data_IF_660357661404
#
_entry.id   IF_660357661404
#
_cell.length_a   1.000
_cell.length_b   1.000
_cell.length_c   1.000
_cell.angle_alpha   90.00
_cell.angle_beta   90.00
_cell.angle_gamma   90.00
#
_symmetry.space_group_name_H-M   'P 1'
#
loop_
_entity.id
_entity.type
_entity.pdbx_description
1 polymer ?
#
# COMPACT_ATOMS: atom_id res chain seq x y z
N UNK A 1 61.36 -12.44 -38.96
CA UNK A 1 60.17 -13.81 -38.98
C UNK A 1 59.58 -13.64 -37.23
N UNK A 2 60.05 -12.56 -36.46
CA UNK A 2 59.04 -12.67 -35.31
C UNK A 2 57.82 -11.36 -35.04
N UNK A 3 58.08 -10.34 -36.05
CA UNK A 3 56.84 -9.70 -36.06
C UNK A 3 55.35 -10.18 -36.09
N UNK A 4 55.12 -10.94 -37.09
CA UNK A 4 54.35 -12.07 -37.48
C UNK A 4 53.55 -12.61 -36.60
N UNK A 5 54.05 -13.23 -35.75
CA UNK A 5 53.48 -14.46 -34.67
C UNK A 5 52.40 -13.46 -33.56
N UNK A 6 53.11 -12.16 -33.23
CA UNK A 6 52.66 -11.65 -32.20
C UNK A 6 50.47 -11.47 -32.56
N UNK A 7 50.33 -11.13 -34.02
CA UNK A 7 49.54 -10.24 -34.54
C UNK A 7 48.30 -11.89 -34.05
N UNK A 8 48.61 -12.70 -34.02
CA UNK A 8 47.89 -14.10 -34.05
C UNK A 8 47.15 -14.09 -32.73
N UNK A 9 48.12 -14.23 -31.68
CA UNK A 9 48.06 -14.08 -30.30
C UNK A 9 46.84 -13.20 -29.87
N UNK A 10 47.36 -12.06 -30.34
CA UNK A 10 46.56 -10.43 -30.16
C UNK A 10 45.07 -10.64 -30.61
N UNK A 11 44.44 -11.16 -32.02
CA UNK A 11 43.71 -12.03 -32.77
C UNK A 11 42.73 -12.54 -31.58
N UNK A 12 43.46 -13.65 -31.05
CA UNK A 12 42.87 -14.89 -30.16
C UNK A 12 42.57 -14.43 -29.00
N UNK A 13 43.41 -13.63 -28.25
CA UNK A 13 43.05 -12.35 -26.99
C UNK A 13 41.75 -11.73 -27.09
N UNK A 14 41.17 -10.68 -28.27
CA UNK A 14 40.41 -10.39 -28.66
C UNK A 14 39.37 -11.03 -28.30
N UNK A 15 39.17 -12.02 -29.18
CA UNK A 15 38.61 -13.04 -29.44
C UNK A 15 37.93 -13.87 -28.62
N UNK A 16 38.67 -13.76 -26.96
CA UNK A 16 38.63 -14.08 -26.01
C UNK A 16 37.54 -13.52 -24.63
N UNK A 17 38.13 -12.35 -25.01
CA UNK A 17 37.91 -10.84 -24.86
C UNK A 17 35.90 -10.92 -24.93
N UNK A 18 35.89 -11.18 -26.17
CA UNK A 18 34.30 -10.67 -26.82
C UNK A 18 32.94 -12.22 -26.33
N UNK A 19 34.02 -13.34 -25.92
CA UNK A 19 32.85 -14.40 -25.16
C UNK A 19 32.62 -13.74 -23.79
N UNK A 20 33.13 -13.20 -23.39
CA UNK A 20 32.48 -12.92 -21.96
C UNK A 20 31.85 -12.21 -22.12
N UNK A 21 30.91 -11.53 -22.66
CA UNK A 21 29.92 -10.80 -22.32
C UNK A 21 29.16 -11.31 -20.97
N UNK A 22 28.80 -10.45 -19.38
CA UNK A 22 28.24 -11.72 -18.83
C UNK A 22 27.27 -11.42 -20.24
N UNK A 23 25.95 -12.70 -20.79
CA UNK A 23 25.20 -12.76 -20.25
C UNK A 23 24.52 -12.05 -19.18
N UNK A 24 23.44 -10.99 -18.84
CA UNK A 24 23.26 -10.22 -17.53
C UNK A 24 22.16 -11.68 -17.60
N UNK A 25 22.46 -12.56 -16.68
CA UNK A 25 21.40 -13.10 -16.18
C UNK A 25 20.62 -12.56 -15.27
N UNK A 26 19.09 -12.92 -15.48
CA UNK A 26 18.13 -12.04 -15.08
C UNK A 26 18.66 -12.66 -13.42
N UNK A 27 18.14 -11.39 -12.58
CA UNK A 27 18.17 -11.77 -11.33
C UNK A 27 17.03 -12.48 -10.55
N UNK A 28 17.27 -13.60 -9.49
CA UNK A 28 15.93 -14.74 -8.96
C UNK A 28 15.68 -14.10 -8.40
N UNK A 29 14.62 -13.41 -7.82
CA UNK A 29 13.69 -12.95 -7.31
C UNK A 29 12.68 -13.65 -6.78
N UNK A 30 12.37 -14.16 -5.21
CA UNK A 30 11.63 -14.89 -4.79
C UNK A 30 9.94 -13.97 -4.57
N UNK A 31 9.19 -14.48 -4.56
CA UNK A 31 7.68 -13.10 -4.38
C UNK A 31 7.05 -14.44 -2.94
N UNK A 32 7.32 -13.94 -2.27
CA UNK A 32 6.03 -14.86 -0.87
C UNK A 32 4.72 -13.64 -0.42
N UNK A 33 3.93 -14.40 -0.74
CA UNK A 33 2.75 -14.14 -0.75
C UNK A 33 1.46 -15.28 0.10
N UNK A 34 -0.06 -14.20 -0.04
CA UNK A 34 -0.67 -15.45 0.61
C UNK A 34 -2.04 -15.44 -0.40
N UNK A 35 -2.25 -16.82 -0.96
CA UNK A 35 -3.06 -17.08 -2.13
C UNK A 35 -4.38 -16.84 -2.26
N UNK A 36 -4.52 -16.67 -0.90
CA UNK A 36 -6.22 -16.74 -0.59
C UNK A 36 -6.60 -15.25 -0.49
N UNK A 37 -5.71 -14.17 -0.93
CA UNK A 37 -5.87 -12.61 -0.70
C UNK A 37 -5.51 -12.46 -1.85
N UNK A 38 -7.13 -11.37 -2.72
CA UNK A 38 -7.49 -11.20 -3.83
C UNK A 38 -6.14 -10.70 -4.07
N UNK A 39 -6.03 -9.35 -3.41
CA UNK A 39 -5.24 -8.40 -3.77
C UNK A 39 -3.40 -8.58 -3.94
N UNK A 40 -2.97 -9.59 -3.00
CA UNK A 40 -1.86 -10.42 -3.22
C UNK A 40 -1.87 -11.23 -4.57
N UNK A 41 -2.61 -12.31 -4.84
CA UNK A 41 -2.51 -12.48 -6.13
C UNK A 41 -2.65 -11.61 -7.23
N UNK A 42 -3.74 -10.69 -7.20
CA UNK A 42 -3.24 -9.67 -8.30
C UNK A 42 -2.24 -9.08 -8.96
N UNK A 43 -1.65 -8.58 -7.48
CA UNK A 43 -0.26 -7.65 -7.13
C UNK A 43 0.86 -8.54 -7.90
N UNK A 44 0.81 -9.70 -7.50
CA UNK A 44 1.95 -10.89 -8.03
C UNK A 44 1.47 -11.14 -9.79
N UNK A 45 0.38 -10.74 -9.69
CA UNK A 45 0.37 -11.32 -11.43
C UNK A 45 1.13 -10.20 -12.04
N UNK A 46 0.83 -8.75 -11.77
CA UNK A 46 0.58 -7.38 -12.49
C UNK A 46 2.05 -7.27 -12.12
N UNK A 47 3.07 -7.77 -11.21
CA UNK A 47 4.44 -7.95 -11.01
C UNK A 47 5.08 -8.55 -12.50
N UNK A 48 4.60 -9.16 -12.97
CA UNK A 48 5.16 -10.08 -13.58
C UNK A 48 5.82 -8.87 -15.13
N UNK A 49 4.56 -8.29 -15.34
CA UNK A 49 4.99 -7.04 -16.24
C UNK A 49 5.58 -5.83 -16.00
N UNK A 50 6.15 -5.63 -14.53
CA UNK A 50 6.71 -5.07 -14.11
C UNK A 50 8.42 -4.69 -13.72
N UNK A 51 8.75 -6.16 -13.98
CA UNK A 51 10.35 -6.35 -14.07
C UNK A 51 10.39 -7.21 -15.03
N UNK A 52 12.14 -7.05 -15.76
CA UNK A 52 12.67 -8.18 -16.16
C UNK A 52 12.94 -9.61 -15.64
N UNK A 53 13.63 -8.98 -14.13
CA UNK A 53 13.87 -10.57 -13.45
C UNK A 53 12.99 -11.39 -13.64
N UNK A 54 13.67 -12.46 -13.11
CA UNK A 54 13.08 -14.03 -12.85
C UNK A 54 12.48 -14.31 -11.60
N UNK A 55 10.92 -13.94 -11.98
CA UNK A 55 9.91 -14.31 -10.51
C UNK A 55 9.70 -15.53 -10.41
N UNK A 56 10.10 -15.99 -8.72
CA UNK A 56 9.67 -17.33 -8.12
C UNK A 56 8.64 -17.00 -7.16
N UNK A 57 7.65 -17.92 -7.14
CA UNK A 57 6.35 -17.80 -6.59
C UNK A 57 6.26 -18.53 -5.56
N UNK A 58 6.22 -17.87 -4.41
CA UNK A 58 6.68 -18.76 -3.08
C UNK A 58 5.21 -18.86 -2.14
N UNK A 59 3.85 -19.28 -2.67
CA UNK A 59 2.48 -18.83 -1.87
C UNK A 59 3.08 -19.31 -0.78
N UNK A 60 2.41 -18.89 0.43
CA UNK A 60 2.33 -19.40 1.89
C UNK A 60 1.82 -20.56 2.09
N UNK A 61 2.03 -21.69 2.65
CA UNK A 61 1.46 -23.12 2.98
C UNK A 61 1.56 -23.66 2.04
N UNK A 62 2.07 -23.44 0.41
CA UNK A 62 1.98 -24.17 -1.10
C UNK A 62 3.49 -24.26 -1.18
N UNK A 63 4.52 -23.54 -0.56
CA UNK A 63 5.99 -23.92 -1.09
C UNK A 63 6.65 -24.09 -0.17
N UNK A 64 7.35 -25.42 -0.22
CA UNK A 64 8.16 -26.21 0.58
C UNK A 64 9.12 -25.57 1.54
N UNK A 65 9.71 -26.12 2.85
CA UNK A 65 11.01 -25.69 2.89
C UNK A 65 12.28 -26.12 2.65
N UNK A 66 12.06 -27.40 1.63
CA UNK A 66 13.22 -28.03 1.21
C UNK A 66 13.71 -26.93 -0.07
N UNK A 67 12.36 -26.68 -0.68
CA UNK A 67 12.86 -25.95 -1.91
C UNK A 67 13.45 -24.12 -1.15
N UNK A 68 13.14 -23.92 -0.31
CA UNK A 68 13.44 -22.73 0.15
C UNK A 68 14.86 -23.01 0.66
N UNK A 69 15.37 -23.93 1.46
CA UNK A 69 16.29 -23.91 1.98
C UNK A 69 17.39 -24.82 0.54
N UNK A 70 16.90 -24.74 -0.62
CA UNK A 70 17.72 -25.54 -1.69
C UNK A 70 19.13 -24.35 -1.82
N UNK A 71 18.48 -22.93 -1.65
CA UNK A 71 19.86 -22.07 -2.12
C UNK A 71 18.73 -20.62 -1.85
N UNK A 72 19.72 -19.36 -1.79
CA UNK A 72 19.41 -18.00 -1.33
C UNK A 72 18.53 -17.74 -2.68
N UNK A 73 17.23 -16.86 -2.57
CA UNK A 73 17.43 -15.72 -4.32
C UNK A 73 18.91 -14.60 -3.82
N UNK A 74 18.33 -13.91 -5.19
CA UNK A 74 19.34 -12.69 -4.70
C UNK A 74 18.28 -11.52 -4.09
N UNK A 75 17.37 -11.43 -3.84
CA UNK A 75 16.31 -10.56 -3.68
C UNK A 75 14.76 -11.37 -3.31
N UNK A 76 14.15 -10.79 -2.03
CA UNK A 76 12.65 -11.28 -1.67
C UNK A 76 12.06 -9.98 -1.90
N UNK A 77 10.71 -10.36 -1.93
CA UNK A 77 9.38 -9.75 -2.59
C UNK A 77 8.43 -10.42 -1.22
N UNK A 78 7.85 -9.55 -0.22
CA UNK A 78 7.25 -10.05 0.70
C UNK A 78 5.84 -9.28 0.57
N UNK A 79 4.43 -10.03 0.86
CA UNK A 79 3.13 -9.05 0.58
C UNK A 79 2.31 -10.13 2.20
N UNK A 80 2.25 -9.28 3.09
CA UNK A 80 1.95 -9.52 4.22
C UNK A 80 2.68 -10.21 5.49
N UNK A 81 1.89 -10.55 6.73
CA UNK A 81 2.42 -10.37 7.89
C UNK A 81 2.86 -12.26 8.08
N UNK A 82 1.84 -13.52 7.45
CA UNK A 82 2.35 -14.40 6.67
C UNK A 82 3.35 -14.98 6.25
N UNK A 83 3.88 -14.42 4.69
CA UNK A 83 4.77 -14.00 4.25
C UNK A 83 6.71 -13.78 4.63
N UNK A 84 6.07 -12.55 5.69
CA UNK A 84 7.13 -12.37 5.88
C UNK A 84 7.26 -12.99 7.40
N UNK A 85 7.23 -13.67 7.86
CA UNK A 85 6.92 -14.55 9.06
C UNK A 85 7.86 -16.14 8.53
N UNK A 86 7.01 -16.51 6.63
CA UNK A 86 7.48 -17.67 6.68
C UNK A 86 9.39 -16.79 6.00
N UNK A 87 9.62 -15.79 5.00
CA UNK A 87 10.39 -15.03 4.73
C UNK A 87 11.43 -14.76 6.05
N UNK A 88 11.14 -14.50 7.10
CA UNK A 88 12.43 -14.31 7.89
C UNK A 88 12.64 -15.06 8.70
N UNK A 89 12.34 -16.81 8.57
CA UNK A 89 12.90 -18.13 8.94
C UNK A 89 13.67 -18.20 8.34
N UNK A 90 14.10 -17.76 7.46
CA UNK A 90 15.46 -18.52 6.23
C UNK A 90 16.77 -17.32 6.60
N UNK A 91 17.49 -18.31 6.65
CA UNK A 91 18.42 -17.83 7.43
C UNK A 91 19.97 -17.18 5.73
N UNK A 92 18.84 -16.63 4.98
CA UNK A 92 19.72 -15.92 4.15
C UNK A 92 20.22 -14.33 4.28
N UNK A 93 21.18 -13.88 3.91
CA UNK A 93 21.81 -12.78 3.90
C UNK A 93 21.67 -11.90 2.42
N UNK A 94 20.28 -11.76 2.64
CA UNK A 94 19.60 -10.89 1.29
C UNK A 94 18.39 -9.64 1.18
N UNK A 95 18.34 -9.01 0.81
CA UNK A 95 17.39 -7.71 1.08
C UNK A 95 15.59 -8.10 1.25
N UNK A 96 15.10 -7.86 1.51
CA UNK A 96 13.58 -8.50 1.79
C UNK A 96 13.05 -7.18 1.32
N UNK A 97 12.15 -6.73 0.35
CA UNK A 97 11.35 -6.07 0.17
C UNK A 97 10.20 -6.65 1.11
N UNK A 98 9.55 -5.85 1.58
CA UNK A 98 8.11 -5.98 2.70
C UNK A 98 6.91 -4.69 2.44
N UNK A 99 5.91 -5.42 2.11
CA UNK A 99 4.76 -4.51 1.82
C UNK A 99 3.34 -5.34 2.28
N UNK A 100 2.26 -4.38 2.65
CA UNK A 100 1.36 -5.21 2.98
C UNK A 100 1.03 -5.37 4.87
N UNK A 101 2.43 -5.09 5.46
CA UNK A 101 2.47 -5.49 6.65
C UNK A 101 2.62 -3.94 7.65
N UNK A 102 1.94 -4.66 9.15
CA UNK A 102 1.38 -3.14 9.80
C UNK A 102 2.68 -2.56 10.63
N UNK A 103 3.39 -3.43 10.54
CA UNK A 103 4.93 -3.06 11.76
C UNK A 103 6.20 -3.11 10.91
N UNK A 104 6.73 -1.87 10.26
CA UNK A 104 8.65 -2.52 9.96
C UNK A 104 9.01 -3.36 10.32
N UNK A 105 9.09 -4.99 10.38
CA UNK A 105 9.99 -5.80 11.13
C UNK A 105 11.83 -4.75 11.77
N UNK A 106 12.39 -4.95 12.44
CA UNK A 106 13.60 -4.81 12.80
C UNK A 106 14.75 -5.23 12.26
N UNK A 107 14.77 -6.30 11.16
CA UNK A 107 15.74 -6.95 10.54
C UNK A 107 16.67 -6.17 9.85
N UNK A 108 17.79 -6.32 9.54
CA UNK A 108 18.45 -5.34 9.01
C UNK A 108 18.65 -5.41 7.34
N UNK A 109 17.68 -6.54 7.15
CA UNK A 109 17.63 -7.20 5.83
C UNK A 109 16.35 -6.54 5.45
N UNK A 110 15.31 -5.97 6.11
CA UNK A 110 14.20 -5.30 5.13
C UNK A 110 14.53 -4.16 4.99
N UNK A 111 13.99 -3.93 3.54
CA UNK A 111 12.89 -2.86 3.37
C UNK A 111 11.66 -2.51 3.17
N UNK A 112 11.06 -1.69 3.91
CA UNK A 112 9.39 -1.76 3.99
C UNK A 112 8.80 -0.35 3.09
N UNK A 113 8.21 -0.84 2.65
CA UNK A 113 7.18 -0.24 1.66
C UNK A 113 5.58 -0.61 2.36
N UNK A 114 5.87 1.39 2.95
CA UNK A 114 4.81 1.18 3.89
C UNK A 114 3.43 1.92 3.32
N UNK A 115 2.63 0.97 3.30
CA UNK A 115 1.27 0.76 2.09
C UNK A 115 -0.25 1.20 3.56
N UNK A 116 0.17 2.05 4.76
CA UNK A 116 -0.91 2.46 5.24
C UNK A 116 -1.54 3.43 5.08
N UNK A 117 -2.79 3.31 5.36
CA UNK A 117 -3.71 4.48 4.29
C UNK A 117 -3.32 5.94 4.34
N UNK A 118 -3.08 6.82 3.04
CA UNK A 118 -2.72 8.21 3.53
C UNK A 118 -3.88 9.32 4.35
N UNK A 119 -4.02 9.11 5.56
CA UNK A 119 -4.81 9.70 6.23
C UNK A 119 -4.18 11.30 6.47
N UNK A 120 -3.40 11.64 6.13
CA UNK A 120 -2.49 12.53 6.04
C UNK A 120 -3.59 13.50 4.54
N UNK A 121 -3.13 12.42 3.32
CA UNK A 121 -4.21 13.51 1.80
C UNK A 121 -5.35 13.36 2.35
N UNK A 122 -5.67 12.25 3.26
CA UNK A 122 -7.39 12.23 3.26
C UNK A 122 -7.90 13.63 4.46
N UNK A 123 -7.21 13.94 5.50
CA UNK A 123 -7.30 14.87 6.15
C UNK A 123 -7.36 16.22 5.33
N UNK A 124 -6.28 16.73 4.48
CA UNK A 124 -6.71 17.59 3.63
C UNK A 124 -7.33 17.96 2.41
N UNK A 125 -7.72 16.84 1.97
CA UNK A 125 -9.01 16.37 1.56
C UNK A 125 -10.10 17.44 1.90
N UNK A 126 -10.56 16.12 2.80
CA UNK A 126 -11.70 16.35 3.71
C UNK A 126 -11.54 18.53 4.43
N UNK A 127 -10.43 18.87 4.35
CA UNK A 127 -10.39 20.37 4.99
C UNK A 127 -10.67 21.06 3.41
N UNK A 128 -10.02 20.78 2.27
CA UNK A 128 -10.42 21.30 1.22
C UNK A 128 -12.15 21.15 0.78
N UNK A 129 -12.62 20.46 1.03
CA UNK A 129 -14.12 19.92 0.32
C UNK A 129 -14.61 21.08 1.93
N UNK A 130 -14.51 21.19 2.82
CA UNK A 130 -15.28 21.49 3.75
C UNK A 130 -14.60 22.18 4.88
N UNK A 131 -14.63 23.84 4.67
CA UNK A 131 -12.91 24.01 5.10
C UNK A 131 -13.54 24.35 7.20
N UNK A 132 -14.68 24.71 7.08
CA UNK A 132 -14.76 24.93 8.62
C UNK A 132 -14.73 23.63 9.21
N UNK A 133 -14.45 22.48 9.06
CA UNK A 133 -14.29 21.06 9.75
C UNK A 133 -13.39 21.08 10.93
N UNK A 134 -14.24 21.03 11.73
CA UNK A 134 -13.17 20.66 13.13
C UNK A 134 -13.65 18.98 13.63
N UNK A 135 -14.22 18.62 13.61
CA UNK A 135 -14.55 16.82 13.87
C UNK A 135 -14.17 16.09 12.97
N UNK A 136 -13.25 14.90 12.80
CA UNK A 136 -13.25 13.40 12.20
C UNK A 136 -13.47 12.87 13.30
N UNK A 137 -14.88 11.92 12.72
CA UNK A 137 -15.04 10.87 13.76
C UNK A 137 -14.32 9.45 12.91
N UNK A 138 -13.16 9.05 13.55
CA UNK A 138 -12.95 7.73 13.22
C UNK A 138 -13.07 6.67 14.39
N UNK A 139 -14.60 5.56 13.53
CA UNK A 139 -14.71 4.32 14.31
C UNK A 139 -13.61 3.33 13.88
N UNK A 140 -13.54 2.52 14.90
CA UNK A 140 -12.78 1.56 14.55
C UNK A 140 -12.68 0.46 15.24
N UNK A 141 -12.38 -0.97 15.39
CA UNK A 141 -12.70 -2.04 16.12
C UNK A 141 -11.65 -3.10 16.49
N UNK A 142 -11.02 -3.16 15.48
CA UNK A 142 -9.00 -3.77 15.90
C UNK A 142 -8.15 -2.45 16.09
N UNK A 143 -7.39 -2.62 17.34
CA UNK A 143 -6.67 -1.68 17.75
C UNK A 143 -5.88 -1.50 16.92
N UNK A 144 -5.12 -2.18 15.48
CA UNK A 144 -4.03 -1.56 14.84
C UNK A 144 -4.97 -0.93 13.76
N UNK A 145 -5.93 -0.12 13.91
CA UNK A 145 -6.20 0.55 12.80
C UNK A 145 -6.95 1.89 13.83
N UNK A 146 -6.53 1.95 15.12
CA UNK A 146 -6.88 3.25 15.78
C UNK A 146 -6.08 4.39 14.88
N UNK A 147 -6.36 5.59 14.96
CA UNK A 147 -5.59 6.68 14.68
C UNK A 147 -4.19 6.52 15.55
N UNK A 148 -2.85 6.66 15.07
CA UNK A 148 -1.80 7.16 16.05
C UNK A 148 -1.75 8.67 16.08
N UNK A 149 -0.96 8.61 17.34
CA UNK A 149 -1.04 10.09 17.76
C UNK A 149 0.22 11.31 16.61
N UNK A 150 0.72 10.42 15.74
CA UNK A 150 1.20 11.60 14.97
C UNK A 150 0.23 11.97 13.51
N UNK A 151 -0.79 11.23 13.65
CA UNK A 151 -2.08 11.52 12.76
C UNK A 151 -3.05 12.49 13.48
N UNK A 152 -3.29 12.32 14.74
CA UNK A 152 -4.02 13.53 15.71
C UNK A 152 -3.12 14.58 15.73
N UNK A 153 -1.75 14.80 16.10
CA UNK A 153 -1.24 15.95 16.54
C UNK A 153 -1.14 16.97 14.74
N UNK A 154 -0.98 16.38 13.16
CA UNK A 154 -1.37 16.49 12.02
C UNK A 154 -1.98 17.20 12.08
N UNK A 155 -3.77 16.42 12.18
CA UNK A 155 -5.13 17.06 12.61
C UNK A 155 -5.09 17.98 13.21
N UNK A 156 -4.59 18.13 14.37
CA UNK A 156 -4.64 19.59 15.43
C UNK A 156 -3.95 20.88 14.78
N UNK A 157 -2.76 20.20 14.48
CA UNK A 157 -1.88 21.45 13.61
C UNK A 157 -3.35 21.99 12.10
N UNK A 158 -3.99 21.63 11.85
CA UNK A 158 -5.03 22.09 10.83
C UNK A 158 -6.53 22.50 12.03
N UNK A 159 -6.62 22.52 13.42
CA UNK A 159 -7.66 22.53 13.73
C UNK A 159 -8.35 21.88 13.96
N UNK A 160 -8.72 20.71 13.21
CA UNK A 160 -9.30 19.65 13.30
C UNK A 160 -9.36 18.15 14.50
N UNK A 161 -10.04 17.99 15.25
CA UNK A 161 -10.17 17.04 15.89
C UNK A 161 -10.21 15.69 15.94
N UNK A 162 -9.45 14.98 15.52
CA UNK A 162 -10.04 13.37 15.43
C UNK A 162 -10.67 12.64 16.91
N UNK A 163 -11.76 12.78 16.87
CA UNK A 163 -12.60 11.54 17.60
C UNK A 163 -12.44 10.03 17.60
N UNK A 164 -11.81 9.81 18.53
CA UNK A 164 -11.29 8.09 17.98
C UNK A 164 -11.95 7.53 19.29
N UNK A 165 -12.89 6.60 18.90
CA UNK A 165 -14.40 5.39 18.76
C UNK A 165 -14.50 4.07 18.59
N UNK A 166 -13.68 3.25 19.54
CA UNK A 166 -13.31 2.07 19.55
C UNK A 166 -14.67 1.33 19.89
N UNK A 167 -15.75 1.01 19.17
CA UNK A 167 -16.87 -0.09 18.69
C UNK A 167 -16.27 -1.09 19.12
N UNK A 168 -16.00 -1.72 20.20
CA UNK A 168 -16.47 -3.27 21.48
C UNK A 168 -17.94 -3.87 21.30
N UNK A 169 -18.35 -3.36 21.33
CA UNK A 169 -20.16 -3.81 21.16
C UNK A 169 -21.15 -2.98 19.94
N UNK A 170 -21.70 -3.88 19.08
CA UNK A 170 -22.63 -3.14 18.15
C UNK A 170 -23.57 -2.57 18.62
N UNK A 171 -24.09 -2.86 20.02
CA UNK A 171 -24.86 -1.92 20.78
C UNK A 171 -24.77 -0.44 21.14
N UNK A 172 -23.82 -0.20 20.80
CA UNK A 172 -22.99 1.23 21.12
C UNK A 172 -23.33 2.08 19.69
N UNK A 173 -23.35 1.71 19.16
CA UNK A 173 -22.90 2.06 17.65
C UNK A 173 -24.24 3.62 17.75
N UNK A 174 -25.16 3.35 17.58
CA UNK A 174 -26.16 4.25 17.69
C UNK A 174 -26.11 5.43 18.50
N UNK A 175 -25.34 5.16 19.79
CA UNK A 175 -25.19 6.08 20.47
C UNK A 175 -23.74 6.94 20.37
N UNK A 176 -23.02 6.55 19.88
CA UNK A 176 -21.43 6.93 19.01
C UNK A 176 -21.53 7.83 18.07
N UNK A 177 -23.14 7.36 16.85
CA UNK A 177 -23.06 8.02 15.84
C UNK A 177 -23.86 9.74 16.39
N UNK A 178 -23.77 9.82 17.28
CA UNK A 178 -24.48 11.00 17.64
C UNK A 178 -23.56 12.11 17.22
N UNK A 179 -22.53 11.82 17.19
CA UNK A 179 -21.74 13.03 17.42
C UNK A 179 -21.71 13.47 15.47
N UNK A 180 -22.19 12.78 14.87
CA UNK A 180 -22.16 13.07 13.33
C UNK A 180 -23.33 14.34 12.84
N UNK A 181 -24.41 14.27 14.11
CA UNK A 181 -25.38 15.80 14.16
C UNK A 181 -24.57 16.90 14.56
N UNK A 182 -23.81 16.74 14.78
CA UNK A 182 -22.34 17.95 15.70
C UNK A 182 -22.26 18.74 13.54
N UNK A 183 -22.57 20.57 13.50
CA UNK A 183 -21.56 21.07 12.49
C UNK A 183 -20.55 20.62 12.63
N UNK A 184 -19.59 20.52 11.15
CA UNK A 184 -18.57 20.30 10.95
C UNK A 184 -17.75 19.45 11.33
N UNK A 185 -18.61 18.12 11.25
CA UNK A 185 -17.90 16.92 11.34
C UNK A 185 -17.97 16.45 9.95
N UNK A 186 -16.68 15.02 9.76
CA UNK A 186 -17.01 14.58 8.96
C UNK A 186 -16.44 12.70 9.22
N UNK A 187 -16.67 11.76 8.97
CA UNK A 187 -16.48 10.55 8.73
C UNK A 187 -15.38 9.92 8.43
N UNK A 188 -14.16 9.56 9.08
CA UNK A 188 -13.00 8.26 8.19
C UNK A 188 -12.98 7.51 8.98
N UNK A 189 -13.46 5.97 7.72
CA UNK A 189 -13.92 4.44 8.17
C UNK A 189 -12.12 4.24 7.63
N UNK A 190 -11.56 3.31 8.39
CA UNK A 190 -10.31 2.87 7.86
C UNK A 190 -10.55 0.95 7.53
N UNK A 191 -9.81 0.86 6.47
CA UNK A 191 -9.41 -0.40 6.27
C UNK A 191 -9.91 -1.52 7.35
N UNK A 192 -10.72 -1.55 8.46
CA UNK A 192 -10.46 -2.26 9.53
C UNK A 192 -11.54 -3.51 9.10
N UNK A 193 -11.41 -4.87 9.16
CA UNK A 193 -12.33 -5.94 8.60
C UNK A 193 -13.66 -6.10 9.90
N UNK A 194 -13.18 -5.42 11.28
CA UNK A 194 -14.50 -5.65 12.37
C UNK A 194 -15.49 -4.50 12.03
N UNK A 195 -14.97 -3.48 11.23
CA UNK A 195 -16.28 -2.35 11.04
C UNK A 195 -16.47 -2.74 9.78
N UNK A 196 -16.12 -3.21 8.63
CA UNK A 196 -16.72 -3.95 7.67
C UNK A 196 -17.63 -4.91 7.54
N UNK A 197 -18.64 -4.77 8.44
CA UNK A 197 -19.99 -5.07 8.90
C UNK A 197 -20.92 -4.81 8.26
N UNK A 198 -21.82 -5.35 7.39
CA UNK A 198 -23.12 -4.33 6.40
C UNK A 198 -23.90 -3.52 7.19
N UNK A 199 -24.18 -4.03 8.31
CA UNK A 199 -25.34 -3.33 9.24
C UNK A 199 -24.46 -2.17 9.98
N UNK A 200 -23.18 -1.92 10.44
CA UNK A 200 -22.23 -1.05 10.53
C UNK A 200 -22.15 0.02 9.47
N UNK A 201 -21.68 -0.63 8.76
CA UNK A 201 -21.43 0.48 7.28
C UNK A 201 -22.74 0.93 6.73
N UNK A 202 -24.05 0.18 7.26
CA UNK A 202 -25.18 0.84 6.76
C UNK A 202 -25.82 1.77 7.07
N UNK A 203 -25.44 1.52 8.51
CA UNK A 203 -25.76 2.57 9.85
C UNK A 203 -25.21 3.73 10.01
N UNK A 204 -23.73 3.87 9.36
CA UNK A 204 -22.84 4.88 9.58
C UNK A 204 -23.26 5.91 7.87
N UNK A 205 -23.46 5.12 7.45
CA UNK A 205 -24.12 5.84 6.00
C UNK A 205 -24.95 6.46 5.78
N UNK A 206 -26.22 5.53 6.39
CA UNK A 206 -27.40 6.29 6.87
C UNK A 206 -27.41 7.82 7.78
N UNK A 207 -27.28 7.39 8.43
CA UNK A 207 -26.69 8.51 9.81
C UNK A 207 -26.08 9.48 9.11
N UNK A 208 -24.99 9.48 8.29
CA UNK A 208 -24.43 10.40 7.65
C UNK A 208 -25.52 11.42 6.26
N UNK A 209 -25.73 10.82 5.80
CA UNK A 209 -26.85 11.02 4.82
C UNK A 209 -27.89 11.89 5.10
N UNK A 210 -28.41 11.84 6.84
CA UNK A 210 -29.95 12.26 7.53
C UNK A 210 -28.49 13.72 8.11
N UNK A 211 -27.34 13.55 8.51
CA UNK A 211 -27.05 14.84 8.41
C UNK A 211 -25.98 16.00 7.93
N UNK A 212 -26.15 15.29 6.35
CA UNK A 212 -24.92 15.85 5.03
C UNK A 212 -23.32 15.16 5.68
N UNK A 213 -22.96 14.49 6.32
CA UNK A 213 -21.85 14.63 7.27
C UNK A 213 -20.74 13.47 6.38
N UNK A 214 -20.18 13.94 5.27
CA UNK A 214 -18.99 13.45 4.63
C UNK A 214 -18.60 11.81 5.15
N UNK A 215 -18.68 11.19 4.59
CA UNK A 215 -17.68 10.20 4.44
C UNK A 215 -16.54 9.53 3.93
N UNK A 216 -15.48 9.46 4.43
CA UNK A 216 -14.42 9.43 3.65
C UNK A 216 -13.75 7.69 4.05
N UNK A 217 -13.41 6.76 2.87
CA UNK A 217 -13.04 5.75 2.94
C UNK A 217 -12.16 5.33 2.47
N UNK A 218 -11.83 3.44 1.87
CA UNK A 218 -10.51 3.49 2.15
C UNK A 218 -10.71 2.40 0.56
N UNK A 219 -11.65 2.26 0.20
CA UNK A 219 -11.99 1.55 -0.75
C UNK A 219 -13.20 2.11 -2.14
N UNK A 220 -13.20 1.85 -3.62
CA UNK A 220 -13.95 2.17 -3.96
C UNK A 220 -15.57 1.45 -4.07
N UNK A 221 -15.56 0.61 -3.69
CA UNK A 221 -16.89 -0.26 -2.65
C UNK A 221 -17.54 0.56 -1.88
N UNK A 222 -17.04 1.44 -0.93
CA UNK A 222 -17.21 2.07 -0.39
C UNK A 222 -17.75 3.84 -0.51
N UNK A 223 -16.74 3.95 -1.79
CA UNK A 223 -16.93 4.89 -2.58
C UNK A 223 -18.73 5.34 -3.51
N UNK A 224 -19.19 3.95 -3.58
CA UNK A 224 -20.24 3.24 -4.46
C UNK A 224 -21.30 3.45 -3.96
N UNK A 225 -21.34 3.31 -2.19
CA UNK A 225 -22.36 2.66 -1.19
C UNK A 225 -22.38 4.60 -0.25
N UNK A 226 -21.47 5.39 -0.80
CA UNK A 226 -21.88 6.50 -0.45
C UNK A 226 -20.67 7.46 0.31
N UNK A 227 -19.77 7.35 0.17
CA UNK A 227 -18.13 7.80 0.91
C UNK A 227 -17.61 9.07 0.00
N UNK A 228 -17.93 10.08 0.44
CA UNK A 228 -17.53 11.00 -0.61
C UNK A 228 -16.19 10.90 -1.21
N UNK A 229 -14.93 10.19 -1.21
CA UNK A 229 -14.13 10.11 -1.42
C UNK A 229 -13.26 8.75 -1.05
N UNK A 230 -12.53 8.22 -2.09
CA UNK A 230 -11.26 7.57 -1.13
C UNK A 230 -9.92 7.39 -1.94
N UNK A 231 -9.25 7.51 -1.24
CA UNK A 231 -7.69 6.79 -1.42
C UNK A 231 -7.44 5.33 -1.89
N UNK A 232 -7.54 4.68 -3.08
CA UNK A 232 -7.38 3.39 -3.16
C UNK A 232 -5.85 2.72 -3.36
N UNK A 233 -5.78 1.68 -2.49
CA UNK A 233 -4.23 1.03 -3.22
C UNK A 233 -4.64 -0.38 -4.16
N UNK A 234 -4.29 -0.13 -5.39
CA UNK A 234 -4.80 -1.15 -6.48
C UNK A 234 -3.20 -1.87 -6.80
N UNK A 235 -3.68 -2.77 -7.15
CA UNK A 235 -2.86 -4.08 -7.50
C UNK A 235 -1.78 -3.98 -8.05
N UNK A 236 -2.35 -3.08 -9.36
CA UNK A 236 -1.00 -2.74 -10.31
C UNK A 236 -0.12 -1.44 -9.89
N UNK A 237 -0.93 -0.23 -9.08
CA UNK A 237 -0.11 0.49 -8.75
C UNK A 237 1.03 0.04 -7.53
N UNK A 238 0.65 -1.23 -6.53
CA UNK A 238 1.45 -1.89 -5.67
C UNK A 238 2.71 -2.28 -6.60
N UNK A 239 2.20 -3.14 -7.50
CA UNK A 239 3.12 -4.24 -8.36
C UNK A 239 4.06 -2.79 -9.32
N UNK A 240 3.96 -1.63 -9.66
CA UNK A 240 4.52 -0.64 -10.51
C UNK A 240 5.78 -0.37 -8.89
N UNK A 241 5.39 0.11 -8.34
CA UNK A 241 5.92 0.53 -6.63
C UNK A 241 7.28 -0.69 -6.51
N UNK A 242 6.49 -1.80 -6.34
CA UNK A 242 7.36 -2.91 -6.30
C UNK A 242 8.76 -3.41 -7.19
N UNK A 243 8.14 -2.99 -8.25
CA UNK A 243 9.46 -3.39 -9.69
C UNK A 243 9.85 -2.17 -9.61
N UNK A 244 9.64 -1.24 -9.43
CA UNK A 244 10.42 0.04 -9.62
C UNK A 244 11.53 0.05 -7.73
N UNK A 245 11.52 -0.20 -6.80
CA UNK A 245 12.49 -0.78 -6.19
C UNK A 245 13.10 -1.60 -6.54
N UNK A 246 12.51 -3.05 -6.78
CA UNK A 246 13.15 -3.81 -7.08
C UNK A 246 14.50 -3.81 -7.82
N UNK A 247 13.99 -2.52 -9.64
CA UNK A 247 14.93 -2.40 -10.07
C UNK A 247 16.06 -1.38 -9.52
N UNK A 248 16.06 -0.32 -9.03
CA UNK A 248 16.52 0.29 -7.88
C UNK A 248 17.55 -0.51 -7.05
N UNK A 249 17.30 -1.35 -6.33
CA UNK A 249 18.06 -2.29 -5.60
C UNK A 249 18.72 -3.23 -5.99
N UNK A 250 18.90 -3.77 -7.37
CA UNK A 250 19.74 -4.47 -8.59
C UNK A 250 20.20 -3.76 -9.05
N UNK A 251 20.23 -2.84 -9.18
CA UNK A 251 21.26 -1.39 -10.17
C UNK A 251 21.95 -0.91 -8.86
N UNK A 252 21.40 -0.06 -8.16
CA UNK A 252 22.44 0.49 -7.02
C UNK A 252 22.78 0.15 -5.37
N UNK A 253 22.45 -1.73 -5.37
CA UNK A 253 23.12 -2.07 -4.32
C UNK A 253 22.49 -1.49 -3.01
N UNK A 254 23.35 -1.87 -1.44
CA UNK A 254 22.74 -1.81 -0.47
C UNK A 254 22.84 -0.31 -0.08
N UNK A 255 22.30 0.59 -1.07
CA UNK A 255 22.67 2.07 -0.58
C UNK A 255 20.65 2.63 -0.24
N UNK A 256 19.59 1.82 -0.82
CA UNK A 256 18.40 2.32 -0.37
C UNK A 256 18.00 2.21 0.98
N UNK A 257 16.84 3.48 1.07
CA UNK A 257 16.57 3.22 2.49
C UNK A 257 15.33 2.18 3.21
N UNK A 258 16.01 2.21 4.49
CA UNK A 258 15.15 1.25 5.07
C UNK A 258 13.64 0.95 5.34
N UNK A 259 13.18 2.25 5.17
CA UNK A 259 11.95 2.54 4.92
C UNK A 259 11.48 3.58 3.70
N UNK A 260 10.27 3.10 3.13
CA UNK A 260 9.81 4.03 1.87
C UNK A 260 8.02 4.33 1.79
N UNK A 261 7.59 5.54 1.53
CA UNK A 261 5.86 5.50 1.40
C UNK A 261 5.45 4.85 0.34
N UNK A 262 4.41 4.63 0.10
CA UNK A 262 3.68 4.61 -1.17
C UNK A 262 3.19 5.41 -1.52
N UNK A 263 3.26 5.85 -2.43
CA UNK A 263 2.76 7.29 -2.89
C UNK A 263 1.75 7.23 -3.94
N UNK A 264 1.09 6.10 -5.19
CA UNK A 264 0.64 5.65 -5.97
C UNK A 264 -1.06 5.83 -5.47
N UNK A 265 -1.53 6.22 -4.55
CA UNK A 265 -2.54 6.03 -4.33
C UNK A 265 -3.54 6.46 -5.70
N UNK A 266 -4.77 6.13 -5.92
CA UNK A 266 -5.92 6.24 -6.81
C UNK A 266 -6.80 7.26 -5.90
N UNK A 267 -7.05 8.14 -6.39
CA UNK A 267 -8.31 9.06 -5.59
C UNK A 267 -9.83 9.06 -6.58
N UNK A 268 -10.70 8.65 -5.83
CA UNK A 268 -12.22 8.24 -6.30
C UNK A 268 -12.61 8.98 -5.61
N UNK A 269 -13.61 10.02 -6.14
CA UNK A 269 -14.38 10.73 -6.10
C UNK A 269 -16.06 10.38 -6.17
N UNK A 270 -16.98 10.54 -5.31
CA UNK A 270 -18.63 9.88 -5.71
C UNK A 270 -18.95 11.96 -5.73
N UNK A 271 -19.27 12.19 -7.12
CA UNK A 271 -19.77 13.51 -7.42
C UNK A 271 -20.99 13.66 -7.09
N UNK A 272 -21.75 12.99 -7.73
CA UNK A 272 -23.26 12.32 -6.66
C UNK A 272 -23.64 12.88 -5.40
N UNK A 273 -22.91 12.09 -4.41
CA UNK A 273 -22.79 12.48 -3.08
C UNK A 273 -22.39 14.10 -2.69
N UNK A 274 -20.83 14.71 -3.24
CA UNK A 274 -20.29 15.53 -3.10
C UNK A 274 -21.09 17.04 -3.38
N UNK A 275 -22.12 16.48 -4.42
CA UNK A 275 -23.39 17.69 -5.28
C UNK A 275 -24.28 17.64 -4.08
N UNK A 276 -24.96 16.63 -3.55
CA UNK A 276 -26.05 16.88 -2.83
C UNK A 276 -25.84 17.20 -1.36
N UNK A 277 -24.26 16.79 -1.24
CA UNK A 277 -23.92 17.10 0.53
C UNK A 277 -23.34 19.17 0.03
N UNK A 278 -23.72 19.43 -0.91
CA UNK A 278 -23.35 20.93 -1.75
C UNK A 278 -21.12 21.45 -0.90
N UNK A 279 -20.71 19.88 -1.31
CA UNK A 279 -19.12 20.00 -1.05
C UNK A 279 -18.47 20.64 -2.47
N UNK A 280 -17.97 21.41 -2.75
CA UNK A 280 -17.45 21.92 -3.60
C UNK A 280 -16.14 21.17 -3.86
N UNK A 281 -15.47 20.81 -4.89
CA UNK A 281 -14.43 19.86 -5.10
C UNK A 281 -13.68 21.05 -6.03
N UNK A 282 -12.21 21.28 -5.20
CA UNK A 282 -11.53 21.80 -6.21
C UNK A 282 -11.05 21.52 -7.81
N UNK A 283 -10.95 22.05 -9.19
CA UNK A 283 -11.08 21.69 -10.28
C UNK A 283 -9.56 20.46 -10.64
N UNK A 284 -8.14 20.99 -9.26
CA UNK A 284 -6.61 20.72 -9.75
C UNK A 284 -7.45 19.37 -9.54
N UNK A 285 -8.07 18.78 -7.96
CA UNK A 285 -8.24 17.90 -7.58
C UNK A 285 -9.50 16.60 -8.47
N UNK A 286 -10.52 17.25 -8.66
CA UNK A 286 -10.99 16.54 -9.41
C UNK A 286 -10.92 16.26 -10.75
N UNK A 287 -10.02 16.81 -11.32
CA UNK A 287 -8.49 16.08 -12.65
C UNK A 287 -7.88 14.94 -12.29
N UNK A 288 -7.41 15.34 -11.18
CA UNK A 288 -6.53 13.57 -10.43
C UNK A 288 -7.01 12.93 -9.90
N UNK A 289 -8.20 12.93 -9.82
CA UNK A 289 -9.60 11.13 -9.55
C UNK A 289 -9.01 10.89 -10.45
N UNK A 290 -8.67 9.22 -10.23
CA UNK A 290 -9.01 8.51 -11.34
C UNK A 290 -10.13 8.21 -12.13
N UNK A 291 -11.09 7.88 -10.87
CA UNK A 291 -12.45 7.49 -11.41
C UNK A 291 -13.66 8.70 -10.33
N UNK A 292 -14.64 8.77 -11.04
CA UNK A 292 -15.53 10.10 -10.63
C UNK A 292 -17.27 8.83 -10.71
N UNK A 293 -17.92 8.77 -9.76
CA UNK A 293 -18.89 8.30 -9.62
C UNK A 293 -19.84 9.40 -8.91
#
# INVERSE_FOLDING_TARGET
>A
MQALRNLKTIRGLLLFLLLCWPTLANAEIWVFFRSDIPLHVDTVEFLKSKTDQKLVFCPVGKTSFSFLESHPPQFAVVLGDAALQLALQMVWKVKILVALVDQPPTDPRVMFLNTHQPCVLQIKLLKALKPDLKTIWSPFVTERFAPCRKIESLAEETGVKIDIFRLSNPRELPGAMRVLSQPNTAVMIPPDPGIMNNAIIQSIFLASFRSQTPVVSFSESLVKQGAVFAHVLTPLNLATSLGEIINEALNKGQSLPSARSFERWELILNTTVLEKFKLQVPDEIKKSATRLY
#
